data_IF_341573681090
#
_entry.id   IF_341573681090
#
_cell.length_a   1.000
_cell.length_b   1.000
_cell.length_c   1.000
_cell.angle_alpha   90.00
_cell.angle_beta   90.00
_cell.angle_gamma   90.00
#
_symmetry.space_group_name_H-M   'P 1'
#
loop_
_entity.id
_entity.type
_entity.pdbx_description
1 polymer ?
#
# COMPACT_ATOMS: atom_id res chain seq x y z
N UNK A 1 87.56 -30.13 -63.10
CA UNK A 1 86.23 -30.09 -63.35
C UNK A 1 84.97 -30.06 -62.54
N UNK A 2 84.72 -29.57 -61.92
CA UNK A 2 84.66 -29.70 -60.65
C UNK A 2 82.98 -29.23 -60.20
N UNK A 3 82.00 -29.98 -59.74
CA UNK A 3 80.37 -29.29 -60.09
C UNK A 3 79.86 -29.37 -58.47
N UNK A 4 80.24 -27.75 -57.91
CA UNK A 4 79.78 -27.77 -56.48
C UNK A 4 78.12 -27.63 -56.83
N UNK A 5 77.33 -28.56 -56.05
CA UNK A 5 76.07 -28.48 -55.85
C UNK A 5 75.89 -27.46 -54.27
N UNK A 6 75.71 -26.08 -54.41
CA UNK A 6 74.80 -25.32 -53.38
C UNK A 6 73.31 -25.97 -53.10
N UNK A 7 73.33 -26.68 -51.68
CA UNK A 7 71.69 -26.70 -50.82
C UNK A 7 71.60 -25.56 -50.46
N UNK A 8 70.38 -24.12 -50.94
CA UNK A 8 69.51 -23.78 -50.55
C UNK A 8 68.97 -24.14 -49.02
N UNK A 9 68.89 -23.50 -48.22
CA UNK A 9 68.02 -23.73 -46.56
C UNK A 9 66.81 -22.75 -47.51
N UNK A 10 65.75 -23.28 -47.60
CA UNK A 10 63.91 -22.82 -47.25
C UNK A 10 63.66 -22.73 -45.94
N UNK A 11 63.72 -21.48 -45.36
CA UNK A 11 62.78 -20.82 -44.07
C UNK A 11 61.58 -20.68 -44.43
N UNK A 12 61.26 -21.97 -43.53
CA UNK A 12 59.91 -21.81 -43.47
C UNK A 12 58.83 -20.82 -42.33
N UNK A 13 58.85 -19.67 -42.44
CA UNK A 13 58.00 -18.61 -41.96
C UNK A 13 56.67 -19.30 -41.30
N UNK A 14 56.44 -19.72 -39.79
CA UNK A 14 55.79 -19.89 -39.61
C UNK A 14 54.26 -18.60 -38.78
N UNK A 15 53.47 -18.03 -40.33
CA UNK A 15 52.80 -17.04 -39.34
C UNK A 15 51.73 -17.44 -38.12
N UNK A 16 52.34 -17.12 -37.51
CA UNK A 16 51.05 -17.01 -36.16
C UNK A 16 49.77 -16.25 -36.03
N UNK A 17 48.90 -16.78 -36.41
CA UNK A 17 47.40 -15.53 -36.62
C UNK A 17 47.22 -15.73 -34.95
N UNK A 18 47.22 -14.70 -34.48
CA UNK A 18 46.51 -14.52 -33.24
C UNK A 18 45.19 -13.31 -33.59
N UNK A 19 44.54 -14.42 -33.39
CA UNK A 19 42.80 -14.48 -33.51
C UNK A 19 42.84 -12.91 -32.48
N UNK A 20 42.92 -12.14 -32.28
CA UNK A 20 41.88 -10.49 -31.25
C UNK A 20 40.53 -11.31 -31.79
N UNK A 21 40.27 -11.79 -30.11
CA UNK A 21 38.53 -12.16 -30.35
C UNK A 21 37.87 -10.41 -30.21
N UNK A 22 37.00 -10.50 -30.73
CA UNK A 22 36.37 -9.02 -31.01
C UNK A 22 35.89 -9.16 -29.51
N UNK A 23 35.67 -7.71 -28.87
CA UNK A 23 35.13 -7.41 -27.49
C UNK A 23 33.66 -8.12 -27.74
N UNK A 24 33.11 -9.04 -26.99
CA UNK A 24 31.28 -9.61 -27.74
C UNK A 24 30.79 -8.15 -26.82
N UNK A 25 29.87 -8.01 -27.82
CA UNK A 25 28.57 -7.17 -27.51
C UNK A 25 27.99 -7.49 -25.92
N UNK A 26 28.25 -6.73 -25.18
CA UNK A 26 27.42 -7.38 -23.77
C UNK A 26 25.99 -7.77 -24.66
N UNK A 27 25.72 -9.26 -24.35
CA UNK A 27 24.11 -9.07 -24.72
C UNK A 27 23.32 -8.40 -23.47
N UNK A 28 21.87 -8.28 -24.13
CA UNK A 28 21.37 -7.53 -22.92
C UNK A 28 20.68 -7.89 -22.22
N UNK A 29 21.11 -7.60 -20.78
CA UNK A 29 20.80 -8.91 -19.59
C UNK A 29 19.79 -8.78 -19.55
N UNK A 30 19.11 -10.12 -19.66
CA UNK A 30 17.35 -9.60 -19.73
C UNK A 30 17.06 -9.61 -18.08
N UNK A 31 16.22 -8.71 -18.37
CA UNK A 31 15.46 -8.32 -17.19
C UNK A 31 14.28 -9.13 -16.90
N UNK A 32 13.58 -8.63 -15.54
CA UNK A 32 12.32 -9.54 -15.02
C UNK A 32 11.61 -7.98 -14.78
N UNK A 33 10.39 -8.04 -16.11
CA UNK A 33 9.82 -6.93 -15.64
C UNK A 33 8.53 -7.00 -14.75
N UNK A 34 7.93 -6.23 -13.51
CA UNK A 34 6.61 -6.10 -12.73
C UNK A 34 6.22 -4.75 -13.09
N UNK A 35 4.95 -4.73 -13.58
CA UNK A 35 3.99 -3.60 -14.08
C UNK A 35 3.74 -3.33 -12.49
N UNK A 36 2.95 -2.27 -13.10
CA UNK A 36 2.12 -1.40 -12.05
C UNK A 36 1.53 0.09 -12.75
N UNK A 37 0.18 -0.34 -12.80
CA UNK A 37 -0.87 0.79 -13.57
C UNK A 37 -1.46 1.48 -11.93
N UNK A 38 -1.20 2.81 -11.65
CA UNK A 38 -1.90 3.62 -10.54
C UNK A 38 -1.87 4.91 -10.87
N UNK A 39 -2.64 5.81 -9.80
CA UNK A 39 -3.28 6.88 -10.01
C UNK A 39 -1.87 7.91 -9.80
N UNK A 40 -1.07 8.24 -10.97
CA UNK A 40 -0.15 8.52 -11.00
C UNK A 40 -0.01 10.22 -11.22
N UNK A 41 -1.09 11.00 -11.76
CA UNK A 41 -1.44 12.17 -11.73
C UNK A 41 -2.96 12.11 -11.38
N UNK A 42 -3.31 13.31 -10.96
CA UNK A 42 -4.89 14.11 -10.54
C UNK A 42 -5.11 14.05 -9.20
N UNK A 43 -6.12 13.98 -8.53
CA UNK A 43 -6.49 14.20 -6.83
C UNK A 43 -6.26 13.04 -6.31
N UNK A 44 -6.05 11.71 -6.80
CA UNK A 44 -5.72 10.25 -6.49
C UNK A 44 -4.01 10.25 -6.47
N UNK A 45 -2.85 11.25 -6.84
CA UNK A 45 -1.94 10.61 -7.38
C UNK A 45 -0.91 10.32 -5.95
N UNK A 46 -1.37 11.11 -5.00
CA UNK A 46 -0.37 10.34 -4.00
C UNK A 46 -0.41 9.10 -4.29
N UNK A 47 -1.23 8.63 -3.67
CA UNK A 47 -1.85 6.75 -3.50
C UNK A 47 -0.64 6.08 -4.72
N UNK A 48 -0.49 6.58 -6.24
CA UNK A 48 0.03 5.82 -7.18
C UNK A 48 1.43 6.39 -7.10
N UNK A 49 1.85 7.45 -7.00
CA UNK A 49 2.96 7.97 -6.47
C UNK A 49 3.70 6.89 -5.16
N UNK A 50 2.90 7.36 -4.43
CA UNK A 50 3.46 6.34 -3.04
C UNK A 50 3.97 4.98 -3.32
N UNK A 51 3.21 4.18 -3.70
CA UNK A 51 3.58 2.63 -4.89
C UNK A 51 4.37 2.96 -5.82
N UNK A 52 4.53 3.76 -6.64
CA UNK A 52 5.76 3.81 -7.70
C UNK A 52 7.07 3.68 -6.62
N UNK A 53 7.17 4.67 -5.99
CA UNK A 53 8.31 5.08 -5.23
C UNK A 53 8.72 3.96 -3.97
N UNK A 54 8.15 3.31 -3.51
CA UNK A 54 8.41 2.22 -2.49
C UNK A 54 8.63 1.27 -3.60
N UNK A 55 8.25 0.46 -4.59
CA UNK A 55 8.71 -0.47 -5.42
C UNK A 55 10.02 0.04 -5.98
N UNK A 56 10.23 1.98 -6.66
CA UNK A 56 11.73 1.79 -6.98
C UNK A 56 12.79 1.63 -6.05
N UNK A 57 12.39 2.13 -4.87
CA UNK A 57 13.43 1.68 -3.67
C UNK A 57 13.49 0.53 -3.35
N UNK A 58 12.88 -0.51 -4.27
CA UNK A 58 12.79 -2.26 -3.65
C UNK A 58 13.67 -2.61 -4.54
N UNK A 59 13.17 -2.45 -5.80
CA UNK A 59 14.25 -2.82 -7.27
C UNK A 59 15.54 -2.15 -7.04
N UNK A 60 15.98 -1.09 -6.88
CA UNK A 60 16.89 -0.46 -6.95
C UNK A 60 17.86 -1.12 -5.58
N UNK A 61 17.77 -1.87 -4.60
CA UNK A 61 18.45 -2.29 -3.31
C UNK A 61 18.11 -4.06 -3.74
N UNK A 62 17.42 -4.87 -4.44
CA UNK A 62 17.59 -5.92 -5.42
C UNK A 62 18.65 -5.93 -6.45
N UNK A 63 18.47 -5.10 -7.50
CA UNK A 63 19.58 -5.02 -7.93
C UNK A 63 21.27 -4.64 -7.50
N UNK A 64 20.70 -3.58 -6.94
CA UNK A 64 22.21 -3.72 -6.20
C UNK A 64 23.43 -4.53 -5.30
N UNK A 65 22.13 -6.17 -5.27
CA UNK A 65 22.51 -6.98 -4.81
C UNK A 65 22.67 -8.55 -5.50
N UNK A 66 22.53 -7.80 -7.12
CA UNK A 66 23.05 -9.02 -8.21
C UNK A 66 21.68 -9.30 -9.14
N UNK A 67 20.20 -8.47 -8.55
CA UNK A 67 18.86 -8.90 -8.69
C UNK A 67 18.29 -9.94 -8.59
N UNK A 68 17.40 -10.39 -9.24
CA UNK A 68 16.76 -12.08 -9.05
C UNK A 68 17.34 -13.07 -9.96
N UNK A 69 17.75 -14.72 -9.62
CA UNK A 69 18.38 -15.30 -10.39
C UNK A 69 19.55 -14.72 -11.60
N UNK A 70 20.10 -13.95 -11.06
CA UNK A 70 20.83 -12.93 -11.82
C UNK A 70 20.38 -12.59 -13.15
N UNK A 71 19.44 -11.99 -13.03
CA UNK A 71 18.70 -10.97 -13.76
C UNK A 71 17.91 -9.56 -13.36
N UNK A 72 18.30 -8.56 -13.28
CA UNK A 72 17.63 -7.17 -13.23
C UNK A 72 16.36 -6.80 -12.83
N UNK A 73 16.02 -6.50 -12.10
CA UNK A 73 14.16 -6.08 -11.74
C UNK A 73 14.15 -5.27 -12.63
N UNK A 74 12.94 -4.45 -12.92
CA UNK A 74 12.42 -3.53 -14.18
C UNK A 74 11.35 -2.93 -13.75
N UNK A 75 10.82 -2.17 -13.16
CA UNK A 75 9.72 -1.60 -13.23
C UNK A 75 9.07 -0.79 -14.36
N UNK A 76 8.22 -1.46 -14.81
CA UNK A 76 7.27 -0.58 -15.97
C UNK A 76 6.13 0.14 -15.18
N UNK A 77 5.87 1.23 -15.61
CA UNK A 77 5.30 2.06 -15.13
C UNK A 77 4.01 2.98 -15.81
N UNK A 78 2.78 2.67 -15.60
CA UNK A 78 1.87 3.08 -16.43
C UNK A 78 0.81 4.04 -15.89
N UNK A 79 0.14 5.19 -15.95
CA UNK A 79 -0.54 5.97 -15.19
C UNK A 79 -2.01 5.78 -15.77
N UNK A 80 -3.32 5.47 -14.67
CA UNK A 80 -4.31 5.05 -14.60
C UNK A 80 -5.59 6.52 -14.42
N UNK A 81 -4.89 7.53 -14.03
CA UNK A 81 -5.20 8.40 -13.26
C UNK A 81 -6.79 8.39 -13.12
N UNK A 82 -6.29 7.52 -11.79
CA UNK A 82 -8.05 6.80 -11.52
C UNK A 82 -8.88 6.42 -12.12
N UNK A 83 -8.72 6.27 -13.37
CA UNK A 83 -10.10 5.92 -14.49
C UNK A 83 -9.53 4.03 -14.52
N UNK A 84 -11.11 3.59 -14.36
CA UNK A 84 -10.91 2.18 -14.16
C UNK A 84 -10.62 1.52 -15.51
N UNK A 85 -11.09 2.00 -17.28
CA UNK A 85 -11.23 2.08 -18.37
C UNK A 85 -9.62 2.14 -18.87
N UNK A 86 -8.80 2.95 -18.37
CA UNK A 86 -7.95 3.24 -18.30
C UNK A 86 -7.09 2.19 -17.97
N UNK A 87 -7.14 1.31 -16.39
CA UNK A 87 -6.32 0.39 -15.90
C UNK A 87 -6.27 -0.79 -16.37
N UNK A 88 -7.97 -1.27 -16.51
CA UNK A 88 -7.86 -2.59 -17.93
C UNK A 88 -7.08 -2.60 -19.33
N UNK A 89 -6.91 -1.59 -19.63
CA UNK A 89 -6.21 -1.60 -21.03
C UNK A 89 -4.64 -1.27 -20.79
N UNK A 90 -4.15 -0.87 -19.26
CA UNK A 90 -3.05 -0.83 -19.06
C UNK A 90 -2.41 -2.21 -18.04
N UNK A 91 -3.41 -2.76 -18.05
CA UNK A 91 -3.08 -4.15 -17.49
C UNK A 91 -3.41 -5.27 -18.51
N UNK A 92 -3.47 -5.24 -19.81
CA UNK A 92 -3.73 -5.79 -20.87
C UNK A 92 -2.09 -5.71 -21.67
N UNK A 93 -1.88 -4.05 -21.97
CA UNK A 93 -0.82 -3.84 -22.70
C UNK A 93 0.54 -4.38 -21.72
N UNK A 94 1.04 -4.35 -20.19
CA UNK A 94 1.52 -4.62 -19.49
C UNK A 94 1.80 -5.97 -19.68
N UNK A 95 1.11 -6.73 -19.45
CA UNK A 95 0.85 -8.33 -19.92
C UNK A 95 1.40 -8.85 -21.18
N UNK A 96 0.22 -8.38 -22.01
CA UNK A 96 0.51 -9.16 -23.64
C UNK A 96 1.88 -8.57 -24.41
N UNK A 97 2.51 -6.86 -24.24
CA UNK A 97 3.12 -6.01 -25.14
C UNK A 97 4.25 -6.25 -23.83
N UNK A 98 4.59 -5.68 -23.16
CA UNK A 98 5.43 -5.37 -21.87
C UNK A 98 5.87 -6.73 -21.18
N UNK A 99 5.53 -7.72 -21.25
CA UNK A 99 5.62 -9.09 -20.88
C UNK A 99 6.08 -8.90 -19.22
N UNK A 100 5.32 -8.68 -18.41
CA UNK A 100 5.56 -8.35 -16.91
C UNK A 100 4.81 -9.96 -16.36
N UNK A 101 5.80 -10.43 -15.41
CA UNK A 101 5.41 -11.25 -15.30
C UNK A 101 4.69 -11.63 -13.77
N UNK A 102 4.28 -10.46 -13.06
CA UNK A 102 3.87 -9.68 -12.22
C UNK A 102 3.22 -8.49 -11.95
N UNK A 103 1.86 -8.13 -11.05
CA UNK A 103 1.59 -6.90 -11.53
C UNK A 103 1.65 -6.31 -9.58
N UNK A 104 2.10 -4.95 -9.56
CA UNK A 104 1.83 -4.16 -8.26
C UNK A 104 0.06 -3.73 -8.52
N UNK A 105 -1.13 -3.89 -7.61
CA UNK A 105 -2.11 -3.41 -8.38
C UNK A 105 -2.77 -2.14 -8.30
N UNK A 106 -3.45 -1.72 -8.47
CA UNK A 106 -4.03 -0.16 -8.57
C UNK A 106 -4.02 0.43 -7.44
N UNK A 107 -4.44 1.66 -7.30
CA UNK A 107 -4.30 3.18 -6.44
C UNK A 107 -5.40 2.86 -5.75
N UNK A 108 -6.47 2.37 -6.30
CA UNK A 108 -8.29 2.45 -5.95
C UNK A 108 -8.91 1.02 -6.11
N UNK A 109 -10.13 0.93 -5.23
CA UNK A 109 -11.04 -0.30 -5.29
C UNK A 109 -11.63 -0.52 -6.44
N UNK A 110 -12.30 0.41 -6.99
CA UNK A 110 -13.01 0.68 -8.48
C UNK A 110 -12.58 -0.08 -9.51
N UNK A 111 -11.06 0.81 -9.73
CA UNK A 111 -10.53 0.51 -10.94
C UNK A 111 -10.03 -1.23 -10.35
N UNK A 112 -10.06 -2.19 -9.28
CA UNK A 112 -9.31 -3.17 -9.11
C UNK A 112 -10.59 -4.21 -9.27
N UNK A 113 -11.82 -3.97 -8.89
CA UNK A 113 -13.08 -4.66 -9.08
C UNK A 113 -13.17 -4.45 -11.23
N UNK A 114 -12.70 -3.55 -11.24
CA UNK A 114 -12.83 -3.65 -13.08
C UNK A 114 -11.84 -4.76 -13.29
N UNK A 115 -10.64 -4.80 -13.01
CA UNK A 115 -9.89 -5.47 -13.66
C UNK A 115 -9.68 -7.30 -12.98
N UNK A 116 -9.92 -7.13 -12.12
CA UNK A 116 -10.08 -8.19 -11.32
C UNK A 116 -10.34 -9.60 -12.23
N UNK A 117 -11.71 -9.31 -12.77
CA UNK A 117 -12.35 -10.06 -13.47
C UNK A 117 -11.38 -10.83 -15.05
N UNK A 118 -10.54 -9.60 -15.93
CA UNK A 118 -9.63 -9.47 -16.69
C UNK A 118 -8.60 -10.10 -16.15
N UNK A 119 -7.95 -10.23 -15.02
CA UNK A 119 -6.44 -11.28 -14.66
C UNK A 119 -6.96 -12.58 -13.95
N UNK A 120 -8.22 -12.67 -13.77
CA UNK A 120 -8.45 -13.92 -13.24
C UNK A 120 -9.07 -14.76 -14.51
N UNK A 121 -9.47 -14.28 -15.37
CA UNK A 121 -10.31 -15.17 -16.50
C UNK A 121 -9.82 -15.13 -17.54
N UNK A 122 -8.55 -14.23 -18.32
CA UNK A 122 -7.95 -13.67 -18.85
C UNK A 122 -6.10 -13.67 -19.13
N UNK A 123 -5.75 -12.99 -18.55
CA UNK A 123 -4.63 -12.48 -18.12
C UNK A 123 -3.91 -13.63 -17.67
N UNK A 124 -3.84 -14.39 -16.41
CA UNK A 124 -3.54 -14.89 -15.39
C UNK A 124 -2.41 -14.48 -14.68
N UNK A 125 -2.16 -13.27 -14.17
CA UNK A 125 -0.75 -12.96 -13.91
C UNK A 125 -1.23 -12.57 -12.48
N UNK A 126 -0.28 -12.70 -11.59
CA UNK A 126 -0.67 -12.49 -9.95
C UNK A 126 -0.44 -10.64 -9.52
N UNK A 127 -1.43 -10.33 -9.38
CA UNK A 127 -1.09 -9.39 -8.97
C UNK A 127 -1.30 -9.09 -7.34
N UNK A 128 -0.47 -8.18 -7.13
CA UNK A 128 -0.81 -7.82 -5.41
C UNK A 128 -0.94 -6.30 -5.15
N UNK A 129 -2.35 -6.18 -4.47
CA UNK A 129 -2.34 -4.77 -4.48
C UNK A 129 -2.07 -4.20 -3.12
N UNK A 130 -1.45 -3.03 -3.24
CA UNK A 130 -0.70 -2.36 -1.76
C UNK A 130 -1.80 -1.52 -1.15
N UNK A 131 -2.99 -0.61 -2.01
CA UNK A 131 -3.85 0.41 -1.41
C UNK A 131 -4.97 0.24 -1.94
N UNK A 132 -5.80 -0.72 -1.61
CA UNK A 132 -7.37 -1.44 -2.45
C UNK A 132 -7.77 -1.91 -1.06
N UNK A 133 -9.06 -1.49 -0.59
CA UNK A 133 -9.81 -1.83 0.20
C UNK A 133 -11.06 -3.34 -0.01
N UNK A 134 -11.81 -2.50 -1.38
CA UNK A 134 -13.06 -3.32 -1.32
C UNK A 134 -12.96 -4.87 -1.50
N UNK A 135 -13.42 -5.35 0.08
CA UNK A 135 -13.58 -6.70 0.39
C UNK A 135 -13.73 -7.72 -0.87
N UNK A 136 -14.26 -7.63 -2.08
CA UNK A 136 -14.78 -8.16 -3.27
C UNK A 136 -13.87 -8.30 -4.06
N UNK A 137 -12.83 -7.28 -3.80
CA UNK A 137 -11.30 -7.63 -5.10
C UNK A 137 -10.83 -9.12 -4.36
N UNK A 138 -10.63 -9.65 -3.01
CA UNK A 138 -10.06 -10.77 -2.70
C UNK A 138 -11.29 -11.66 -1.99
N UNK A 139 -12.17 -11.85 -1.93
CA UNK A 139 -13.41 -12.51 -1.44
C UNK A 139 -14.31 -12.23 -2.46
N UNK A 140 -13.97 -13.40 -3.39
CA UNK A 140 -15.03 -13.42 -4.71
C UNK A 140 -15.28 -15.23 -4.48
N UNK A 141 -16.84 -15.31 -4.41
CA UNK A 141 -17.01 -16.89 -4.12
C UNK A 141 -16.57 -17.57 -5.17
N UNK A 142 -16.90 -16.90 -6.68
CA UNK A 142 -16.49 -17.52 -7.95
C UNK A 142 -14.92 -18.03 -8.25
N UNK A 143 -14.59 -17.44 -8.06
CA UNK A 143 -12.93 -17.45 -7.83
C UNK A 143 -12.32 -18.08 -7.28
N UNK A 144 -12.68 -17.95 -5.55
CA UNK A 144 -12.29 -18.91 -4.33
C UNK A 144 -12.47 -20.71 -4.85
N UNK A 145 -13.82 -20.86 -5.71
CA UNK A 145 -14.57 -21.73 -5.46
C UNK A 145 -13.61 -22.46 -6.84
N UNK A 146 -13.45 -21.77 -7.89
CA UNK A 146 -12.36 -22.50 -8.95
C UNK A 146 -10.97 -22.42 -8.39
N UNK A 147 -10.51 -22.11 -7.27
CA UNK A 147 -9.16 -21.97 -6.89
C UNK A 147 -8.22 -21.19 -7.89
N UNK A 148 -8.80 -20.57 -8.35
CA UNK A 148 -7.73 -19.80 -9.70
C UNK A 148 -7.56 -18.50 -9.50
N UNK A 149 -7.92 -17.84 -8.44
CA UNK A 149 -7.75 -16.59 -8.02
C UNK A 149 -6.02 -15.82 -8.28
N UNK A 150 -6.04 -15.28 -8.99
CA UNK A 150 -4.43 -14.36 -9.32
C UNK A 150 -4.38 -13.20 -8.81
N UNK A 151 -5.12 -12.73 -7.50
CA UNK A 151 -5.36 -11.08 -7.33
C UNK A 151 -5.28 -11.48 -5.64
N UNK A 152 -4.50 -10.46 -5.34
CA UNK A 152 -3.71 -10.37 -3.80
C UNK A 152 -3.65 -9.27 -3.15
N UNK A 153 -3.78 -8.79 -1.87
CA UNK A 153 -3.87 -7.64 -1.25
C UNK A 153 -3.12 -7.43 -0.36
N UNK A 154 -1.90 -7.05 -0.19
CA UNK A 154 -1.09 -6.49 1.36
C UNK A 154 -1.45 -5.23 1.66
N UNK A 155 -2.75 -4.58 1.41
CA UNK A 155 -2.86 -3.41 2.28
C UNK A 155 -3.85 -3.61 3.23
N UNK A 156 -4.56 -2.48 3.98
CA UNK A 156 -6.15 -3.16 4.67
C UNK A 156 -7.11 -3.52 3.67
N UNK A 157 -8.34 -4.48 4.10
CA UNK A 157 -9.45 -4.64 3.45
C UNK A 157 -10.45 -4.22 4.43
N UNK A 158 -11.60 -3.54 3.42
CA UNK A 158 -12.63 -3.03 4.08
C UNK A 158 -13.38 -3.72 5.26
N UNK A 159 -13.71 -4.87 5.08
CA UNK A 159 -14.43 -5.16 6.76
C UNK A 159 -13.48 -5.36 7.68
N UNK A 160 -11.93 -5.71 7.52
CA UNK A 160 -11.43 -5.85 8.13
C UNK A 160 -10.81 -4.80 8.91
N UNK A 161 -10.53 -3.49 8.02
CA UNK A 161 -10.83 -2.23 8.74
C UNK A 161 -11.89 -1.11 9.30
N UNK A 162 -12.82 -1.65 8.99
CA UNK A 162 -14.37 -1.40 9.53
C UNK A 162 -14.43 -2.40 11.20
N UNK A 163 -14.19 -3.16 11.07
CA UNK A 163 -14.42 -4.11 11.94
C UNK A 163 -13.04 -3.40 13.29
N UNK A 164 -11.93 -3.33 12.82
CA UNK A 164 -10.85 -2.55 13.82
C UNK A 164 -11.33 -1.37 14.17
N UNK A 165 -11.75 -0.33 13.32
CA UNK A 165 -11.74 0.99 14.08
C UNK A 165 -13.35 1.03 14.73
N UNK A 166 -14.37 0.15 14.42
CA UNK A 166 -15.23 0.21 15.31
C UNK A 166 -14.91 -0.60 16.68
N UNK A 167 -14.20 -1.43 16.59
CA UNK A 167 -14.22 -2.56 17.84
C UNK A 167 -12.91 -1.33 18.42
N UNK A 168 -12.11 -0.60 18.50
CA UNK A 168 -11.30 0.06 18.40
C UNK A 168 -11.99 1.35 19.46
N UNK A 169 -12.88 2.05 18.70
CA UNK A 169 -13.73 3.00 19.24
C UNK A 169 -14.28 2.36 20.40
N UNK A 170 -15.20 1.50 20.42
CA UNK A 170 -16.40 0.76 21.01
C UNK A 170 -15.83 0.30 22.39
N UNK A 171 -14.80 -0.63 22.39
CA UNK A 171 -14.43 -1.96 22.92
C UNK A 171 -13.05 -0.99 23.64
N UNK A 172 -12.37 -0.53 23.19
CA UNK A 172 -11.02 -0.02 23.43
C UNK A 172 -11.17 2.06 23.91
N UNK A 173 -11.79 1.91 23.64
CA UNK A 173 -12.19 3.86 24.01
C UNK A 173 -13.38 3.82 24.84
N UNK A 174 -14.42 2.90 24.62
CA UNK A 174 -15.59 3.17 25.46
C UNK A 174 -16.79 3.72 25.08
N UNK A 175 -16.64 4.59 23.88
CA UNK A 175 -17.94 4.90 23.29
C UNK A 175 -19.13 3.98 22.59
N UNK A 176 -20.12 4.73 23.24
CA UNK A 176 -21.62 4.48 23.12
C UNK A 176 -22.68 4.81 22.32
N UNK A 177 -22.30 6.10 21.61
CA UNK A 177 -23.07 6.67 20.80
C UNK A 177 -22.64 6.96 19.05
N UNK A 178 -21.72 6.26 18.29
CA UNK A 178 -21.35 6.69 17.10
C UNK A 178 -21.93 7.21 16.25
N UNK A 179 -21.43 8.39 15.74
CA UNK A 179 -22.20 8.38 14.16
C UNK A 179 -21.61 8.64 13.38
N UNK A 180 -21.83 8.62 12.27
CA UNK A 180 -21.02 7.66 10.92
C UNK A 180 -21.08 9.65 10.23
N UNK A 181 -20.24 9.29 9.20
CA UNK A 181 -19.89 10.68 8.62
C UNK A 181 -18.81 10.14 7.29
N UNK A 182 -19.07 9.65 6.20
CA UNK A 182 -18.64 9.09 4.93
C UNK A 182 -19.18 9.36 3.70
N UNK A 183 -18.06 9.46 2.85
CA UNK A 183 -17.90 10.05 1.49
C UNK A 183 -19.10 8.93 0.54
N UNK A 184 -20.09 9.55 -0.07
CA UNK A 184 -20.98 9.02 -1.07
C UNK A 184 -20.31 8.29 -1.93
N UNK A 185 -19.07 8.12 -2.42
CA UNK A 185 -18.40 7.45 -3.55
C UNK A 185 -16.99 6.21 -3.09
N UNK A 186 -16.64 5.48 -3.65
CA UNK A 186 -16.06 4.55 -4.24
C UNK A 186 -16.12 3.63 -2.62
N UNK A 187 -14.70 3.87 -1.88
CA UNK A 187 -15.08 2.95 -0.61
C UNK A 187 -15.92 3.81 0.23
N UNK A 188 -15.80 4.71 0.52
CA UNK A 188 -16.57 5.51 1.48
C UNK A 188 -17.89 4.61 1.56
N UNK A 189 -18.77 4.55 0.44
CA UNK A 189 -20.14 3.37 0.67
C UNK A 189 -19.65 2.18 0.99
N UNK A 190 -18.89 1.33 0.78
CA UNK A 190 -18.63 0.29 1.16
C UNK A 190 -17.77 0.24 2.49
N UNK A 191 -17.21 1.29 3.42
CA UNK A 191 -16.96 1.54 4.24
C UNK A 191 -18.17 2.01 5.38
N UNK A 192 -19.36 2.67 5.32
CA UNK A 192 -20.63 3.03 5.92
C UNK A 192 -21.17 1.55 5.64
N UNK A 193 -21.31 0.90 4.73
CA UNK A 193 -22.23 -0.77 5.18
C UNK A 193 -21.41 -1.41 6.06
N UNK A 194 -19.94 -1.66 5.70
CA UNK A 194 -18.88 -2.22 6.55
C UNK A 194 -19.26 -1.35 7.95
N UNK A 195 -18.89 -0.81 8.50
CA UNK A 195 -19.50 -0.15 9.94
C UNK A 195 -20.31 -0.24 10.37
N UNK A 196 -21.68 0.21 9.78
CA UNK A 196 -23.26 -0.09 9.98
C UNK A 196 -23.68 -1.49 10.68
N UNK A 197 -22.26 -2.81 9.52
CA UNK A 197 -23.04 -3.87 10.03
C UNK A 197 -22.40 -4.58 11.18
N UNK A 198 -20.92 -3.79 11.62
CA UNK A 198 -20.23 -4.01 12.35
C UNK A 198 -20.77 -3.47 14.12
N UNK A 199 -20.97 -2.22 13.93
CA UNK A 199 -21.95 -1.67 15.05
C UNK A 199 -22.85 -2.60 15.30
N UNK A 200 -23.58 -2.89 14.77
CA UNK A 200 -25.13 -3.82 14.33
C UNK A 200 -24.48 -5.39 15.48
N UNK A 201 -23.35 -5.93 14.76
CA UNK A 201 -23.02 -7.01 15.69
C UNK A 201 -22.16 -6.49 17.22
N UNK A 202 -21.44 -5.27 17.33
CA UNK A 202 -21.94 -4.88 18.84
C UNK A 202 -23.06 -4.30 19.60
N UNK A 203 -24.18 -4.39 18.92
CA UNK A 203 -25.29 -4.39 19.74
C UNK A 203 -25.41 -2.56 19.48
N UNK A 204 -25.29 -2.14 18.64
CA UNK A 204 -25.10 -0.52 18.55
C UNK A 204 -25.37 -0.27 16.89
N UNK A 205 -26.11 1.12 17.50
CA UNK A 205 -26.23 1.92 16.09
C UNK A 205 -26.15 3.34 16.02
N UNK A 206 -26.00 3.25 14.68
CA UNK A 206 -25.50 4.86 14.89
C UNK A 206 -26.29 5.80 15.22
N UNK A 207 -26.15 7.01 16.27
CA UNK A 207 -27.17 7.95 16.45
C UNK A 207 -26.90 9.44 15.71
N UNK A 208 -26.04 9.40 14.24
CA UNK A 208 -26.24 9.93 13.20
C UNK A 208 -25.96 9.10 12.26
N UNK A 209 -26.03 9.54 11.03
CA UNK A 209 -25.81 8.85 9.79
C UNK A 209 -25.68 10.03 8.25
N UNK A 210 -24.71 10.60 9.03
CA UNK A 210 -24.47 11.48 7.26
C UNK A 210 -23.17 11.15 6.43
N UNK A 211 -23.59 12.22 5.18
CA UNK A 211 -22.69 11.69 4.09
C UNK A 211 -22.49 13.11 3.68
N UNK A 212 -21.59 13.17 3.19
CA UNK A 212 -21.00 14.54 2.10
C UNK A 212 -19.95 13.80 0.56
N UNK A 213 -20.42 14.68 -0.10
CA UNK A 213 -19.71 14.18 -1.52
C UNK A 213 -18.62 14.88 -2.10
N UNK A 214 -17.98 14.34 -3.13
CA UNK A 214 -16.54 15.42 -3.50
C UNK A 214 -17.00 16.96 -4.47
N UNK A 215 -18.10 16.91 -4.61
CA UNK A 215 -18.17 18.23 -4.51
C UNK A 215 -18.68 18.97 -3.57
N UNK A 216 -18.98 18.93 -2.59
CA UNK A 216 -19.53 19.90 -1.72
C UNK A 216 -17.94 20.35 -0.89
N UNK A 217 -17.86 21.59 -0.24
CA UNK A 217 -17.24 22.61 0.28
C UNK A 217 -17.28 22.96 1.53
N UNK A 218 -18.43 22.35 1.99
CA UNK A 218 -18.57 23.02 3.74
C UNK A 218 -19.71 21.76 4.04
N UNK A 219 -19.57 20.88 4.55
CA UNK A 219 -19.99 20.27 5.82
C UNK A 219 -20.53 20.50 7.41
N UNK A 220 -20.69 21.89 7.48
CA UNK A 220 -21.41 22.40 8.92
C UNK A 220 -22.71 21.59 9.30
N UNK A 221 -23.38 21.58 8.31
CA UNK A 221 -24.67 20.99 8.46
C UNK A 221 -24.53 19.52 9.07
N UNK A 222 -23.76 18.70 8.56
CA UNK A 222 -23.87 17.21 8.95
C UNK A 222 -23.33 17.44 10.01
N UNK A 223 -22.47 18.14 10.25
CA UNK A 223 -21.34 18.47 11.89
C UNK A 223 -22.43 18.55 12.93
N UNK A 224 -23.04 19.69 12.44
CA UNK A 224 -24.30 20.35 13.33
C UNK A 224 -25.40 18.82 13.95
N UNK A 225 -25.69 18.49 12.75
CA UNK A 225 -27.07 16.92 12.80
C UNK A 225 -26.68 15.80 13.93
N UNK A 226 -24.69 16.00 14.02
CA UNK A 226 -24.19 14.46 14.65
C UNK A 226 -23.81 15.43 15.93
N UNK A 227 -23.31 16.44 16.21
CA UNK A 227 -23.28 17.45 17.67
C UNK A 227 -24.65 17.12 18.22
N UNK A 228 -25.69 17.34 17.85
CA UNK A 228 -27.20 18.12 17.86
C UNK A 228 -27.64 15.88 18.57
N UNK A 229 -27.16 15.49 17.47
CA UNK A 229 -27.55 13.96 17.76
C UNK A 229 -26.79 13.22 19.17
N UNK A 230 -26.11 13.87 19.52
CA UNK A 230 -25.12 13.93 21.32
C UNK A 230 -23.96 12.71 20.43
N UNK A 231 -23.80 13.11 19.88
CA UNK A 231 -22.45 11.74 19.23
C UNK A 231 -20.91 12.11 20.30
N UNK A 232 -20.54 10.96 20.35
CA UNK A 232 -19.54 10.50 21.44
C UNK A 232 -18.29 10.17 20.54
N UNK A 233 -18.39 10.03 19.36
CA UNK A 233 -17.41 9.56 18.57
C UNK A 233 -18.16 9.94 17.16
N UNK A 234 -16.93 10.44 16.23
CA UNK A 234 -17.49 10.53 14.65
C UNK A 234 -16.28 9.22 14.14
N UNK A 235 -17.15 8.13 13.22
CA UNK A 235 -16.60 7.20 12.03
C UNK A 235 -16.49 7.47 10.94
N UNK A 236 -15.27 7.45 10.13
CA UNK A 236 -15.23 8.23 9.04
C UNK A 236 -14.85 7.47 7.62
N UNK A 237 -15.34 7.38 6.57
CA UNK A 237 -14.28 7.34 5.41
C UNK A 237 -14.27 7.77 4.50
N UNK A 238 -13.41 8.34 4.15
CA UNK A 238 -13.05 9.81 3.16
C UNK A 238 -11.61 10.07 3.06
N UNK A 239 -11.50 10.61 1.73
CA UNK A 239 -10.15 11.31 1.41
C UNK A 239 -9.94 12.47 2.14
N UNK A 240 -8.53 13.07 1.45
CA UNK A 240 -7.64 13.82 2.38
C UNK A 240 -8.73 15.41 2.24
N UNK A 241 -9.43 15.67 0.80
CA UNK A 241 -9.37 17.17 0.69
C UNK A 241 -11.03 17.30 1.28
N UNK A 242 -12.06 16.30 1.31
CA UNK A 242 -13.07 16.57 1.95
C UNK A 242 -12.69 16.44 3.78
N UNK A 243 -12.22 15.63 4.01
CA UNK A 243 -11.85 15.52 5.23
C UNK A 243 -11.12 16.82 6.01
N UNK A 244 -10.57 17.93 5.22
CA UNK A 244 -10.45 19.52 5.45
C UNK A 244 -11.63 19.67 5.55
N UNK A 245 -12.26 19.93 4.89
CA UNK A 245 -13.89 20.10 4.71
C UNK A 245 -14.39 20.22 6.38
N UNK A 246 -14.63 18.47 7.07
CA UNK A 246 -14.67 17.72 7.93
C UNK A 246 -14.14 18.79 9.18
N UNK A 247 -12.74 18.81 9.01
CA UNK A 247 -12.35 19.27 10.59
C UNK A 247 -12.32 21.12 10.47
N UNK A 248 -12.49 21.87 9.17
CA UNK A 248 -13.04 22.91 9.52
C UNK A 248 -14.48 23.31 10.16
N UNK A 249 -15.06 22.24 9.65
CA UNK A 249 -16.87 22.87 9.96
C UNK A 249 -16.72 22.04 11.43
N UNK A 250 -15.79 21.12 11.87
CA UNK A 250 -15.60 21.08 13.37
C UNK A 250 -14.93 22.06 13.86
N UNK A 251 -14.20 22.95 14.13
CA UNK A 251 -13.38 23.70 14.28
C UNK A 251 -14.33 25.30 14.26
N UNK A 252 -15.18 25.35 13.12
CA UNK A 252 -15.55 26.59 13.08
C UNK A 252 -17.11 26.23 13.84
N UNK A 253 -17.79 25.12 14.37
CA UNK A 253 -18.88 25.21 15.44
C UNK A 253 -18.58 24.82 16.81
N UNK A 254 -16.91 24.83 16.81
CA UNK A 254 -16.47 24.17 18.35
C UNK A 254 -16.81 22.82 18.23
N UNK A 255 -17.13 22.23 17.66
CA UNK A 255 -17.22 20.52 17.83
C UNK A 255 -15.97 19.69 18.32
N UNK A 256 -16.07 19.22 19.74
CA UNK A 256 -14.85 18.30 19.85
C UNK A 256 -14.88 17.10 20.03
N UNK A 257 -16.04 16.34 19.24
CA UNK A 257 -16.46 15.00 19.16
C UNK A 257 -15.33 14.22 18.61
N UNK A 258 -14.59 13.31 19.16
CA UNK A 258 -13.38 12.43 18.54
C UNK A 258 -13.56 11.83 17.59
N UNK A 259 -12.62 11.87 16.57
CA UNK A 259 -12.89 11.22 15.05
C UNK A 259 -11.75 10.80 14.53
N UNK A 260 -13.05 9.79 14.22
CA UNK A 260 -11.92 8.24 13.71
C UNK A 260 -11.66 8.15 12.53
N UNK A 261 -11.16 8.08 11.31
CA UNK A 261 -11.20 7.87 10.25
C UNK A 261 -10.32 6.64 9.91
N UNK A 262 -10.61 5.77 8.80
CA UNK A 262 -9.71 5.36 7.64
C UNK A 262 -8.56 5.64 7.27
N UNK A 263 -7.78 4.82 6.92
CA UNK A 263 -6.80 4.79 6.44
C UNK A 263 -6.71 6.12 5.51
N UNK A 264 -7.15 6.46 4.51
CA UNK A 264 -7.18 7.84 3.57
C UNK A 264 -6.50 8.93 4.41
N UNK A 265 -6.28 9.47 5.32
CA UNK A 265 -5.50 10.42 6.30
C UNK A 265 -4.30 9.88 7.07
N UNK A 266 -3.76 8.61 6.63
CA UNK A 266 -2.65 8.03 6.83
C UNK A 266 -1.43 8.56 5.56
N UNK A 267 -1.66 9.87 5.39
CA UNK A 267 -0.85 10.86 4.46
C UNK A 267 -0.22 12.20 5.35
N UNK A 268 0.83 12.60 5.15
CA UNK A 268 1.54 14.07 5.49
C UNK A 268 0.60 15.63 4.85
N UNK A 269 -0.02 14.88 3.20
CA UNK A 269 -1.20 16.08 2.71
C UNK A 269 -2.20 16.01 3.92
N UNK A 270 -2.46 15.53 4.60
CA UNK A 270 -4.10 15.74 5.36
C UNK A 270 -3.32 17.04 6.69
N UNK A 271 -2.11 16.48 6.85
CA UNK A 271 -1.99 17.39 7.98
C UNK A 271 -1.32 18.48 7.12
N UNK A 272 -0.83 19.23 5.72
CA UNK A 272 -0.18 19.93 5.28
C UNK A 272 -1.53 20.69 4.84
N UNK A 273 -2.80 19.85 4.61
CA UNK A 273 -4.10 21.03 4.26
C UNK A 273 -5.14 21.15 5.42
N UNK A 274 -5.01 20.68 6.39
CA UNK A 274 -5.25 20.90 7.81
C UNK A 274 -5.25 21.69 8.88
N UNK A 275 -3.42 21.81 8.54
CA UNK A 275 -3.02 22.14 10.03
C UNK A 275 -3.28 21.69 11.24
N UNK A 276 -3.30 22.77 12.09
CA UNK A 276 -4.02 22.34 13.50
C UNK A 276 -5.35 21.87 14.18
N UNK A 277 -6.21 22.09 12.62
CA UNK A 277 -7.20 21.51 13.10
C UNK A 277 -7.29 19.96 12.55
N UNK A 278 -5.94 19.50 12.02
CA UNK A 278 -5.97 18.20 12.30
C UNK A 278 -5.68 17.34 13.65
N UNK A 279 -5.40 18.23 14.84
CA UNK A 279 -4.87 17.58 15.83
C UNK A 279 -5.69 16.92 16.57
N UNK A 280 -5.27 15.82 16.84
CA UNK A 280 -6.26 14.34 17.81
C UNK A 280 -7.17 13.65 16.59
N UNK A 281 -7.20 13.92 15.72
CA UNK A 281 -7.49 13.20 14.00
C UNK A 281 -6.88 11.43 14.49
N UNK A 282 -7.85 11.05 14.58
CA UNK A 282 -7.15 8.91 14.58
C UNK A 282 -7.49 8.44 13.79
N UNK A 283 -6.19 7.72 13.33
CA UNK A 283 -6.18 7.00 11.76
C UNK A 283 -6.01 5.76 11.95
N UNK A 284 -6.79 4.92 11.40
CA UNK A 284 -6.85 3.23 11.05
C UNK A 284 -5.82 3.13 10.11
N UNK A 285 -4.82 2.55 10.50
CA UNK A 285 -3.49 2.15 9.42
C UNK A 285 -2.25 1.19 9.89
N UNK A 286 -1.42 0.57 8.84
CA UNK A 286 -0.65 -0.68 9.18
C UNK A 286 0.61 0.07 9.37
N UNK A 287 0.79 0.98 9.57
CA UNK A 287 1.99 1.88 10.26
C UNK A 287 2.32 3.24 10.54
N UNK A 288 3.09 3.56 11.31
CA UNK A 288 3.50 5.35 11.42
C UNK A 288 5.24 5.13 11.13
N UNK A 289 5.09 6.03 10.53
CA UNK A 289 6.83 6.70 11.06
C UNK A 289 7.64 7.27 11.23
N UNK A 290 6.47 7.94 11.96
CA UNK A 290 7.00 8.99 13.23
C UNK A 290 7.13 8.13 14.39
N UNK A 291 7.97 8.71 15.55
CA UNK A 291 7.89 8.11 16.44
C UNK A 291 9.41 7.21 16.46
N UNK A 292 9.20 6.53 17.45
CA UNK A 292 10.30 4.96 17.63
C UNK A 292 10.17 4.51 16.46
N UNK A 293 11.28 4.09 15.63
CA UNK A 293 11.36 3.10 14.34
C UNK A 293 12.29 1.79 14.71
N UNK A 294 11.99 0.95 13.88
CA UNK A 294 13.04 -0.46 14.00
C UNK A 294 13.99 -0.07 12.81
N UNK A 295 14.92 -0.89 13.00
CA UNK A 295 16.45 0.02 12.40
C UNK A 295 16.05 -0.48 10.90
N UNK A 296 15.57 -1.24 10.43
CA UNK A 296 14.92 -1.60 8.86
C UNK A 296 14.14 -0.50 8.29
N UNK A 297 13.05 0.02 8.74
CA UNK A 297 12.60 1.16 8.56
C UNK A 297 13.19 2.02 8.68
N UNK A 298 13.75 2.35 9.53
CA UNK A 298 15.38 3.74 9.47
C UNK A 298 15.74 4.04 8.19
N UNK A 299 16.34 2.60 7.74
CA UNK A 299 17.41 2.11 6.56
C UNK A 299 16.44 2.67 5.14
N UNK A 300 15.46 2.29 5.32
CA UNK A 300 14.11 2.72 4.27
C UNK A 300 14.02 4.03 3.64
N UNK A 301 13.73 4.66 5.10
CA UNK A 301 13.11 6.21 5.66
C UNK A 301 14.29 6.92 4.90
N UNK A 302 15.79 6.81 5.32
CA UNK A 302 17.14 7.63 5.08
C UNK A 302 17.36 7.70 3.25
N UNK A 303 16.97 6.09 2.54
CA UNK A 303 16.84 6.29 0.87
C UNK A 303 15.94 6.80 0.80
N UNK A 304 14.72 6.67 1.04
CA UNK A 304 13.34 7.28 0.75
C UNK A 304 13.95 8.79 0.25
N UNK A 305 14.21 9.44 2.17
CA UNK A 305 14.58 10.72 2.34
C UNK A 305 15.28 11.48 1.34
N UNK A 306 16.45 10.75 1.17
CA UNK A 306 17.76 10.88 0.47
C UNK A 306 17.41 11.22 -1.26
N UNK A 307 15.96 10.35 -1.48
CA UNK A 307 16.12 10.19 -3.22
C UNK A 307 14.83 11.44 -3.24
N UNK A 308 13.61 11.73 -2.85
CA UNK A 308 12.45 11.49 -2.86
C UNK A 308 12.04 13.18 -2.00
N UNK A 309 12.88 13.54 -1.15
CA UNK A 309 12.33 14.33 0.11
C UNK A 309 11.86 14.01 0.94
N UNK A 310 11.85 14.69 2.39
CA UNK A 310 11.44 13.99 3.61
C UNK A 310 9.66 13.91 3.61
N UNK A 311 8.79 14.34 2.87
CA UNK A 311 7.31 14.60 2.69
C UNK A 311 6.94 12.69 1.67
N UNK A 312 6.39 12.02 2.22
CA UNK A 312 5.98 10.65 1.63
C UNK A 312 4.70 10.99 1.60
N UNK A 313 4.26 10.36 -0.04
CA UNK A 313 3.10 10.60 -0.31
C UNK A 313 1.84 9.94 0.21
N UNK A 314 1.83 8.52 0.05
CA UNK A 314 1.04 8.02 1.00
C UNK A 314 2.00 6.80 2.02
N UNK A 315 2.25 6.76 2.95
CA UNK A 315 3.11 6.09 3.81
C UNK A 315 2.88 4.41 3.49
N UNK A 316 1.08 4.20 3.96
CA UNK A 316 0.70 2.49 4.10
C UNK A 316 1.30 2.24 2.86
N UNK A 317 0.95 2.41 1.69
CA UNK A 317 0.85 2.08 0.15
C UNK A 317 2.30 1.82 -0.54
N UNK A 318 3.45 2.66 0.09
CA UNK A 318 5.07 3.27 0.21
C UNK A 318 5.46 2.03 0.70
N UNK A 319 5.22 1.62 1.63
CA UNK A 319 6.01 0.65 2.19
C UNK A 319 5.66 -0.85 1.80
N UNK A 320 3.93 -0.93 1.92
CA UNK A 320 3.87 -2.27 1.10
C UNK A 320 4.32 -2.56 -0.50
N UNK A 321 4.08 -1.46 -1.41
CA UNK A 321 4.89 -2.17 -2.48
C UNK A 321 6.42 -2.07 -2.38
N UNK A 322 6.77 -1.26 -1.72
CA UNK A 322 8.00 -1.70 -0.99
C UNK A 322 8.13 -3.70 -0.95
N UNK A 323 7.30 -3.82 0.19
CA UNK A 323 7.52 -5.13 0.73
C UNK A 323 6.54 -6.12 -0.36
N UNK A 324 5.89 -6.06 -1.45
CA UNK A 324 5.53 -6.79 -2.39
C UNK A 324 6.06 -6.99 -3.07
N UNK A 325 7.51 -5.89 -4.04
CA UNK A 325 8.64 -6.42 -4.76
C UNK A 325 9.12 -7.43 -3.84
N UNK A 326 9.98 -7.38 -2.63
CA UNK A 326 10.45 -8.39 -1.77
C UNK A 326 9.78 -9.49 -2.32
N UNK A 327 8.54 -9.89 -1.47
CA UNK A 327 7.72 -10.90 -1.84
C UNK A 327 7.88 -11.34 -3.26
N UNK A 328 7.35 -11.05 -4.90
CA UNK A 328 7.76 -11.21 -6.05
C UNK A 328 9.28 -12.28 -6.26
N UNK A 329 10.29 -10.56 -5.79
CA UNK A 329 11.72 -10.91 -5.47
C UNK A 329 12.21 -12.55 -5.29
N UNK A 330 11.37 -12.73 -4.06
CA UNK A 330 12.06 -14.38 -3.04
C UNK A 330 11.02 -15.25 -4.10
N UNK A 331 9.50 -15.25 -4.38
CA UNK A 331 9.35 -16.20 -5.27
C UNK A 331 9.98 -16.78 -6.68
N UNK A 332 9.93 -15.38 -7.04
CA UNK A 332 10.31 -16.03 -8.44
C UNK A 332 12.05 -16.43 -8.41
N UNK A 333 12.21 -16.09 -7.26
CA UNK A 333 14.20 -16.74 -6.94
C UNK A 333 13.89 -18.28 -7.09
N UNK A 334 12.81 -19.07 -6.36
CA UNK A 334 12.69 -19.78 -6.06
C UNK A 334 11.56 -20.74 -7.10
N UNK A 335 10.70 -20.03 -7.90
CA UNK A 335 9.94 -20.58 -8.72
C UNK A 335 10.54 -20.20 -9.99
N UNK A 336 11.32 -19.47 -10.37
CA UNK A 336 10.95 -18.52 -11.75
C UNK A 336 10.13 -17.41 -12.19
N UNK A 337 10.18 -17.51 -13.67
CA UNK A 337 9.24 -16.13 -14.14
C UNK A 337 8.04 -16.66 -14.62
N UNK A 338 7.66 -17.79 -14.76
CA UNK A 338 6.39 -18.51 -14.58
C UNK A 338 4.96 -17.84 -13.91
N UNK A 339 4.04 -17.17 -14.77
CA UNK A 339 3.35 -16.48 -13.65
C UNK A 339 2.72 -17.09 -12.84
N UNK A 340 1.91 -18.26 -13.87
CA UNK A 340 1.33 -19.38 -12.29
C UNK A 340 2.01 -20.00 -11.52
N UNK A 341 2.95 -20.25 -11.52
CA UNK A 341 4.20 -20.57 -10.51
C UNK A 341 4.67 -19.80 -9.53
N UNK A 342 4.42 -17.86 -10.11
CA UNK A 342 4.36 -17.41 -8.99
C UNK A 342 3.33 -17.03 -8.46
N UNK A 343 2.40 -17.33 -8.46
CA UNK A 343 1.09 -17.30 -7.69
C UNK A 343 0.86 -18.33 -6.58
N UNK A 344 1.23 -19.86 -7.27
CA UNK A 344 1.68 -20.61 -6.61
C UNK A 344 2.20 -20.61 -5.25
N UNK A 345 3.50 -20.11 -5.52
CA UNK A 345 4.53 -19.83 -4.77
C UNK A 345 4.13 -18.85 -3.98
N UNK A 346 3.42 -17.31 -3.99
CA UNK A 346 2.59 -16.92 -2.96
C UNK A 346 1.99 -17.23 -2.52
N UNK A 347 1.34 -18.15 -2.46
CA UNK A 347 0.18 -19.08 -1.59
C UNK A 347 0.82 -19.63 -0.97
N UNK A 348 2.34 -20.54 -0.91
CA UNK A 348 3.16 -21.02 -0.38
C UNK A 348 4.13 -20.39 0.57
N UNK A 349 4.21 -19.42 0.54
CA UNK A 349 5.10 -18.47 1.55
C UNK A 349 4.76 -18.51 3.19
N UNK A 350 5.70 -19.28 3.67
CA UNK A 350 5.46 -19.64 5.24
C UNK A 350 5.30 -18.54 6.27
N UNK A 351 6.48 -17.78 5.92
CA UNK A 351 7.16 -16.47 6.70
C UNK A 351 7.38 -15.58 5.81
N UNK A 352 7.21 -13.79 5.98
CA UNK A 352 8.24 -13.06 5.64
C UNK A 352 8.15 -12.04 6.14
N UNK A 353 9.66 -11.57 6.25
CA UNK A 353 9.70 -10.15 7.17
C UNK A 353 9.39 -8.74 6.56
N UNK A 354 8.53 -8.00 6.37
CA UNK A 354 8.19 -6.81 5.66
C UNK A 354 8.91 -5.74 6.21
N UNK A 355 8.84 -4.76 6.02
CA UNK A 355 8.94 -3.14 6.38
C UNK A 355 7.49 -2.89 7.25
N UNK A 356 6.42 -3.49 6.15
CA UNK A 356 5.19 -3.36 6.69
C UNK A 356 4.96 -3.85 8.20
N UNK A 357 5.54 -5.35 8.38
CA UNK A 357 4.61 -6.92 8.93
C UNK A 357 6.05 -7.41 9.27
N UNK A 358 6.24 -8.35 10.21
CA UNK A 358 7.16 -9.10 11.20
C UNK A 358 6.12 -10.50 10.67
N UNK A 359 5.90 -11.12 8.99
CA UNK A 359 5.17 -12.06 9.17
C UNK A 359 5.59 -13.51 9.97
N UNK A 360 4.88 -14.16 10.96
CA UNK A 360 4.92 -15.33 11.65
C UNK A 360 4.58 -16.22 11.22
N UNK A 361 3.17 -16.28 10.51
CA UNK A 361 2.25 -17.19 9.84
C UNK A 361 2.26 -16.96 7.80
N UNK A 362 1.60 -17.52 8.09
CA UNK A 362 1.74 -17.48 5.71
C UNK A 362 1.25 -16.20 5.51
N UNK A 363 1.92 -15.62 4.33
CA UNK A 363 1.68 -14.32 4.13
C UNK A 363 0.35 -14.53 3.66
N UNK A 364 -0.06 -15.49 2.69
CA UNK A 364 -1.11 -15.37 1.88
C UNK A 364 -1.49 -17.43 1.68
N UNK A 365 -2.72 -17.52 1.29
CA UNK A 365 -3.00 -18.94 1.14
C UNK A 365 -3.98 -19.68 0.33
N UNK A 366 -4.12 -20.52 -0.22
CA UNK A 366 -5.07 -20.43 -1.10
C UNK A 366 -6.25 -20.54 -1.10
N UNK A 367 -6.36 -19.97 0.42
CA UNK A 367 -7.93 -19.78 0.70
C UNK A 367 -7.99 -18.30 1.24
N UNK A 368 -7.24 -17.59 1.22
CA UNK A 368 -6.75 -16.40 2.05
C UNK A 368 -6.06 -15.78 0.81
N UNK A 369 -5.91 -14.51 -0.14
CA UNK A 369 -5.62 -13.91 -0.11
C UNK A 369 -5.49 -12.57 -0.17
N UNK A 370 -5.39 -12.38 1.15
CA UNK A 370 -5.03 -11.17 2.19
C UNK A 370 -3.94 -11.10 3.22
N UNK A 371 -2.78 -10.52 2.93
CA UNK A 371 -1.74 -10.61 3.71
C UNK A 371 -1.96 -9.83 5.35
N UNK A 372 -2.73 -9.11 5.41
CA UNK A 372 -2.75 -8.62 7.13
C UNK A 372 -4.41 -9.23 7.35
N UNK A 373 -4.31 -9.23 8.66
CA UNK A 373 -5.98 -8.91 9.48
C UNK A 373 -6.25 -8.01 10.03
N UNK A 374 -6.86 -8.42 10.54
CA UNK A 374 -7.55 -7.14 11.55
C UNK A 374 -6.36 -7.07 12.83
N UNK A 375 -6.22 -7.96 13.10
CA UNK A 375 -4.75 -7.85 14.15
C UNK A 375 -3.39 -7.23 13.58
N UNK A 376 -3.38 -6.87 12.49
CA UNK A 376 -2.00 -6.40 12.06
C UNK A 376 -2.60 -4.73 11.96
N UNK A 377 -3.48 -4.17 12.23
CA UNK A 377 -4.24 -3.11 12.11
C UNK A 377 -3.41 -2.46 13.33
N UNK A 378 -3.18 -0.69 13.04
CA UNK A 378 -2.65 0.04 14.29
C UNK A 378 -3.78 1.36 14.19
N UNK A 379 -3.54 2.07 15.42
CA UNK A 379 -4.45 3.49 15.41
C UNK A 379 -3.01 4.36 14.92
N UNK A 380 -3.20 5.47 14.91
CA UNK A 380 -2.28 6.42 14.76
C UNK A 380 -3.16 7.78 14.92
N UNK A 381 -2.90 8.64 15.95
CA UNK A 381 -3.02 9.53 16.40
C UNK A 381 -2.17 11.02 16.01
N UNK A 382 -2.86 12.30 14.79
CA UNK A 382 -2.10 13.51 14.49
C UNK A 382 -1.33 14.03 15.95
N UNK A 383 -0.37 14.53 15.93
CA UNK A 383 0.19 15.34 16.90
C UNK A 383 1.04 15.74 16.50
N UNK A 384 0.90 17.55 16.88
CA UNK A 384 2.25 18.23 16.12
C UNK A 384 2.91 17.87 14.67
N UNK A 385 1.79 17.63 13.39
CA UNK A 385 2.38 17.35 12.37
C UNK A 385 2.89 15.98 12.64
N UNK A 386 2.77 15.18 13.54
CA UNK A 386 3.17 13.90 12.82
C UNK A 386 1.96 12.85 13.38
N UNK A 387 2.14 12.05 12.85
CA UNK A 387 1.06 10.66 13.38
C UNK A 387 1.77 9.46 14.00
N UNK A 388 1.26 10.01 15.62
CA UNK A 388 2.25 8.98 15.99
C UNK A 388 1.34 7.59 16.59
N UNK A 389 1.76 6.39 17.09
CA UNK A 389 1.04 5.53 17.10
C UNK A 389 0.65 5.60 18.50
N UNK A 390 -1.24 5.06 18.50
CA UNK A 390 -1.94 4.75 19.82
C UNK A 390 -1.31 3.49 20.30
N UNK A 391 -0.89 3.26 21.63
CA UNK A 391 -0.59 2.37 22.19
C UNK A 391 -1.91 2.55 23.36
N UNK A 392 -1.53 0.84 24.30
CA UNK A 392 -2.57 0.84 25.36
C UNK A 392 -1.55 0.16 26.35
N UNK A 393 -1.79 0.61 27.85
CA UNK A 393 -1.39 -0.22 29.13
C UNK A 393 -2.78 0.21 30.26
N UNK A 394 -2.42 -0.38 31.00
CA UNK A 394 -3.26 -0.49 32.10
C UNK A 394 -3.82 1.03 32.44
N UNK A 395 -3.36 1.85 32.40
CA UNK A 395 -3.94 3.56 32.32
C UNK A 395 -4.37 3.89 30.96
N UNK A 396 -4.44 3.52 29.90
CA UNK A 396 -5.37 3.74 28.76
C UNK A 396 -4.54 4.52 27.76
N UNK A 397 -5.01 4.67 26.63
CA UNK A 397 -4.53 4.66 25.35
C UNK A 397 -3.15 6.16 25.71
N UNK A 398 -2.55 5.79 24.91
CA UNK A 398 -1.04 6.67 24.26
C UNK A 398 -0.63 6.89 23.36
N UNK A 399 0.27 7.66 23.51
CA UNK A 399 1.55 8.17 21.89
C UNK A 399 2.87 7.72 23.13
N UNK A 400 3.76 7.88 21.80
CA UNK A 400 5.41 8.10 22.33
C UNK A 400 5.58 9.41 21.31
N UNK A 401 6.50 10.52 22.31
CA UNK A 401 6.99 11.29 21.92
C UNK A 401 8.09 11.02 20.89
N UNK A 402 8.62 12.00 20.10
CA UNK A 402 10.13 12.01 19.92
C UNK A 402 11.32 11.97 20.42
N UNK A 403 10.88 12.56 21.73
CA UNK A 403 11.70 12.71 22.90
C UNK A 403 11.81 11.71 23.81
N UNK A 404 10.63 10.36 23.20
CA UNK A 404 10.56 9.35 24.11
C UNK A 404 9.64 9.57 25.61
N UNK A 405 8.95 10.73 25.75
CA UNK A 405 7.69 10.91 26.67
C UNK A 405 7.06 10.46 26.20
N UNK A 406 6.01 9.43 27.29
CA UNK A 406 4.98 8.90 27.22
C UNK A 406 3.68 10.04 27.80
N UNK A 407 3.08 10.16 26.37
CA UNK A 407 1.55 11.13 26.68
C UNK A 407 -0.02 10.21 26.66
N UNK A 408 -0.19 10.16 27.72
CA UNK A 408 -2.00 9.70 27.35
C UNK A 408 -3.09 10.22 27.03
N UNK A 409 -3.71 9.93 26.33
CA UNK A 409 -4.36 10.35 25.40
C UNK A 409 -6.38 10.37 26.42
N UNK A 410 -7.07 11.76 26.70
CA UNK A 410 -8.38 11.64 27.17
C UNK A 410 -9.06 11.42 26.32
N UNK A 411 -9.71 10.47 26.31
CA UNK A 411 -10.76 9.73 25.31
C UNK A 411 -11.98 10.71 25.07
N UNK A 412 -12.14 11.39 25.98
CA UNK A 412 -13.78 12.15 25.27
C UNK A 412 -13.02 13.35 24.77
N UNK A 413 -11.72 14.00 24.73
CA UNK A 413 -11.92 15.12 23.85
C UNK A 413 -10.31 14.87 22.92
N UNK A 414 -9.72 13.49 23.20
CA UNK A 414 -8.49 13.20 22.77
C UNK A 414 -7.00 14.29 22.57
N UNK A 415 -7.47 14.99 23.74
CA UNK A 415 -6.58 15.57 24.18
C UNK A 415 -5.06 14.96 24.94
N UNK A 416 -3.88 15.04 24.59
CA UNK A 416 -3.43 14.51 25.83
C UNK A 416 -2.52 15.26 26.85
N UNK A 417 -2.30 14.61 28.06
CA UNK A 417 -2.12 14.37 29.09
C UNK A 417 -0.78 14.65 29.76
#
# INVERSE_FOLDING_TARGET
>A
MDNGFRMGRIAAVVAVLTVLGAPGVPAAQETIKIGVSAAMSGPAASFGVGIRRGAEIAIEDINARGGVRGKKLELVVRDSEHNPVKLVAQARELVEREKVVALLGGSNSASMLAVAPIINDQLHVPVVCPATDATKITENDAWQAKRDNYVFRYGMFGRGQSNFLANMAVQKFGFKKPALLTWTAGWGVTGRGELTRRLGELQLKSVSDETYDTADTDVSPQILKIKNAGADVILNYGLVRENVFVVRAKDKLGDKTPYFSAWGLATPAFWRAAGNMGEGVVVSTTLTVDGPQPPERVAFLKKYWAKYGPDMDFVPGTFAAHDIVYLYARVIEKVGTDPKAIRAGLEDMPAFKGLVKDFKRPVFTKTRHDALQEEDFILGRWTNGKLLQISFDGEGPYVVLDDGVKKYIDKSTMALK
#
